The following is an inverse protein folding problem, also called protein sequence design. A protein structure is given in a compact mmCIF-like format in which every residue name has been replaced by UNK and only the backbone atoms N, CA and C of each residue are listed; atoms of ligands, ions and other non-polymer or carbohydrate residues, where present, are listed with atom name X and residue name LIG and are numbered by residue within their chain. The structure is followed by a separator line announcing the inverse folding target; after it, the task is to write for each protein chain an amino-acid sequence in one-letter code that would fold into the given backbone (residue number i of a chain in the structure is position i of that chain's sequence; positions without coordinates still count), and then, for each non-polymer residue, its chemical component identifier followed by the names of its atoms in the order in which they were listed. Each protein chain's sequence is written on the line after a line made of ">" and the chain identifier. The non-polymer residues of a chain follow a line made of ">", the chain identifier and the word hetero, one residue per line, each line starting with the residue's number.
data_IF_724749214561
#
_entry.id   IF_724749214561
#
_cell.length_a   1.000
_cell.length_b   1.000
_cell.length_c   1.000
_cell.angle_alpha   90.00
_cell.angle_beta   90.00
_cell.angle_gamma   90.00
#
_symmetry.space_group_name_H-M   'P 1'
#
loop_
_entity.id
_entity.type
_entity.pdbx_description
1 polymer ?
#
# COMPACT_ATOMS: atom_id res chain seq x y z
N UNK A 1 -4.56 -85.68 -5.20
CA UNK A 1 -5.81 -84.47 -4.47
C UNK A 1 -5.73 -82.81 -4.95
N UNK A 2 -6.35 -82.84 -5.61
CA UNK A 2 -7.17 -80.89 -5.82
C UNK A 2 -5.75 -80.31 -5.70
N UNK A 3 -5.56 -79.77 -7.66
CA UNK A 3 -5.16 -78.66 -8.23
C UNK A 3 -6.20 -78.25 -8.87
N UNK A 4 -7.17 -77.74 -8.39
CA UNK A 4 -8.37 -76.89 -8.63
C UNK A 4 -8.58 -75.58 -8.21
N UNK A 5 -7.34 -74.75 -8.01
CA UNK A 5 -7.55 -73.16 -7.81
C UNK A 5 -6.67 -72.24 -8.09
N UNK A 6 -5.67 -72.78 -9.30
CA UNK A 6 -4.88 -71.99 -9.09
C UNK A 6 -5.17 -70.92 -10.83
N UNK A 7 -5.72 -71.23 -11.54
CA UNK A 7 -6.68 -70.48 -12.80
C UNK A 7 -7.09 -69.01 -11.57
N UNK A 8 -7.95 -68.90 -10.78
CA UNK A 8 -8.53 -67.94 -10.63
C UNK A 8 -7.36 -67.17 -9.63
N UNK A 9 -6.44 -67.46 -8.90
CA UNK A 9 -5.32 -66.75 -7.90
C UNK A 9 -4.90 -65.49 -9.18
N UNK A 10 -4.64 -66.32 -9.91
CA UNK A 10 -3.60 -65.76 -11.43
C UNK A 10 -4.38 -64.80 -11.71
N UNK A 11 -5.83 -64.89 -12.56
CA UNK A 11 -6.58 -63.92 -12.86
C UNK A 11 -6.82 -62.72 -11.56
N UNK A 12 -6.90 -63.52 -10.97
CA UNK A 12 -7.48 -62.37 -9.10
C UNK A 12 -5.76 -61.58 -9.18
N UNK A 13 -5.18 -62.05 -8.99
CA UNK A 13 -3.63 -61.26 -8.80
C UNK A 13 -3.50 -60.32 -10.08
N UNK A 14 -3.71 -60.86 -11.20
CA UNK A 14 -3.51 -60.09 -12.81
C UNK A 14 -5.02 -58.50 -12.39
N UNK A 15 -6.12 -59.16 -12.10
CA UNK A 15 -6.60 -58.18 -11.70
C UNK A 15 -6.91 -57.27 -10.73
N UNK A 16 -5.95 -57.14 -9.44
CA UNK A 16 -5.65 -56.57 -8.37
C UNK A 16 -4.29 -55.87 -8.70
N UNK A 17 -3.43 -56.03 -9.51
CA UNK A 17 -2.50 -55.19 -10.25
C UNK A 17 -3.02 -54.24 -11.04
N UNK A 18 -3.50 -54.69 -11.99
CA UNK A 18 -4.57 -53.68 -12.85
C UNK A 18 -5.13 -52.69 -12.24
N UNK A 19 -6.05 -52.72 -10.95
CA UNK A 19 -6.62 -52.22 -10.30
C UNK A 19 -5.54 -50.90 -9.37
N UNK A 20 -4.52 -51.81 -9.04
CA UNK A 20 -3.75 -50.87 -8.18
C UNK A 20 -3.06 -50.15 -9.21
N UNK A 21 -2.62 -50.53 -10.67
CA UNK A 21 -1.99 -49.34 -11.58
C UNK A 21 -2.80 -48.44 -12.33
N UNK A 22 -4.49 -48.68 -11.88
CA UNK A 22 -4.99 -47.82 -12.51
C UNK A 22 -5.59 -46.46 -10.89
N UNK A 23 -5.41 -47.00 -9.53
CA UNK A 23 -5.45 -46.56 -8.58
C UNK A 23 -4.30 -45.34 -8.63
N UNK A 24 -2.99 -45.77 -8.89
CA UNK A 24 -2.12 -44.92 -8.78
C UNK A 24 -1.88 -44.32 -9.75
N UNK A 25 -2.44 -44.77 -10.87
CA UNK A 25 -2.36 -43.89 -12.04
C UNK A 25 -3.32 -42.42 -12.03
N UNK A 26 -4.55 -42.90 -11.61
CA UNK A 26 -5.47 -41.62 -11.11
C UNK A 26 -4.97 -40.97 -10.06
N UNK A 27 -4.19 -40.91 -9.28
CA UNK A 27 -3.82 -39.99 -7.76
C UNK A 27 -2.84 -39.32 -8.72
N UNK A 28 -1.92 -40.01 -9.76
CA UNK A 28 -0.90 -39.60 -9.83
C UNK A 28 -1.19 -37.93 -10.57
N UNK A 29 -2.35 -38.39 -11.89
CA UNK A 29 -3.11 -37.36 -12.64
C UNK A 29 -3.38 -36.21 -11.81
N UNK A 30 -4.05 -36.52 -11.11
CA UNK A 30 -4.95 -35.73 -10.42
C UNK A 30 -3.89 -34.81 -9.74
N UNK A 31 -2.88 -35.61 -8.60
CA UNK A 31 -1.85 -34.97 -8.36
C UNK A 31 -1.25 -33.51 -8.99
N UNK A 32 -1.20 -34.20 -10.22
CA UNK A 32 -0.03 -32.89 -11.54
C UNK A 32 -0.87 -32.31 -11.99
N UNK A 33 -2.45 -32.04 -11.85
CA UNK A 33 -3.25 -30.92 -11.46
C UNK A 33 -3.32 -30.04 -10.45
N UNK A 34 -3.22 -30.44 -9.97
CA UNK A 34 -3.54 -29.74 -8.37
C UNK A 34 -2.12 -28.89 -8.15
N UNK A 35 -0.54 -29.53 -8.59
CA UNK A 35 0.40 -28.88 -8.48
C UNK A 35 0.56 -27.66 -9.54
N UNK A 36 0.10 -27.82 -10.74
CA UNK A 36 0.09 -26.32 -11.85
C UNK A 36 -1.02 -25.57 -11.56
N UNK A 37 -2.34 -25.65 -10.70
CA UNK A 37 -2.98 -24.87 -9.81
C UNK A 37 -2.55 -23.89 -9.41
N UNK A 38 -1.50 -24.66 -8.21
CA UNK A 38 -1.00 -23.53 -6.81
C UNK A 38 -0.15 -22.96 -8.06
N UNK A 39 0.92 -23.26 -8.86
CA UNK A 39 1.61 -22.53 -9.44
C UNK A 39 1.37 -21.19 -10.17
N UNK A 40 0.06 -21.54 -10.75
CA UNK A 40 -0.58 -20.47 -11.19
C UNK A 40 -1.16 -18.98 -10.39
N UNK A 41 -1.27 -19.98 -8.96
CA UNK A 41 -2.27 -19.26 -7.92
C UNK A 41 -0.72 -18.42 -7.50
N UNK A 42 0.16 -18.92 -7.24
CA UNK A 42 1.41 -17.73 -6.79
C UNK A 42 1.60 -16.84 -7.50
N UNK A 43 1.65 -17.21 -8.96
CA UNK A 43 2.27 -16.02 -10.35
C UNK A 43 1.39 -15.37 -10.20
N UNK A 44 -0.15 -15.25 -9.97
CA UNK A 44 -1.14 -14.18 -9.80
C UNK A 44 -1.18 -13.25 -8.53
N UNK A 45 -0.61 -14.20 -7.20
CA UNK A 45 -0.57 -13.46 -6.31
C UNK A 45 0.91 -12.67 -6.05
N UNK A 46 1.92 -12.99 -6.98
CA UNK A 46 2.88 -12.25 -7.03
C UNK A 46 3.02 -11.17 -7.84
N UNK A 47 2.26 -11.09 -8.91
CA UNK A 47 1.90 -9.92 -10.18
C UNK A 47 1.11 -8.62 -9.36
N UNK A 48 -0.09 -9.62 -8.50
CA UNK A 48 -0.42 -8.51 -7.65
C UNK A 48 -0.10 -7.54 -6.56
N UNK A 49 1.12 -8.71 -5.87
CA UNK A 49 1.99 -7.70 -5.00
C UNK A 49 2.77 -6.89 -5.69
N UNK A 50 3.46 -7.01 -6.84
CA UNK A 50 4.35 -6.06 -7.75
C UNK A 50 3.32 -5.32 -8.31
N UNK A 51 2.26 -5.34 -8.28
CA UNK A 51 1.15 -4.01 -8.73
C UNK A 51 0.77 -3.09 -7.53
N UNK A 52 0.93 -3.90 -6.46
CA UNK A 52 0.40 -2.84 -5.15
C UNK A 52 2.01 -2.42 -4.69
N UNK A 53 3.32 -2.76 -5.15
CA UNK A 53 4.53 -1.89 -4.57
C UNK A 53 4.99 -0.91 -5.65
N UNK A 54 4.30 -0.90 -6.74
CA UNK A 54 4.12 -0.07 -7.98
C UNK A 54 3.45 0.90 -7.60
N UNK A 55 2.55 1.11 -6.88
CA UNK A 55 1.55 2.20 -6.37
C UNK A 55 1.71 2.61 -5.15
N UNK A 56 2.59 1.49 -4.59
CA UNK A 56 3.32 2.22 -2.96
C UNK A 56 4.42 3.06 -3.39
N UNK A 57 5.26 3.22 -4.82
CA UNK A 57 6.06 3.77 -4.99
C UNK A 57 6.08 5.41 -5.45
N UNK A 58 4.93 5.06 -6.29
CA UNK A 58 4.42 6.21 -7.02
C UNK A 58 3.60 6.96 -5.82
N UNK A 59 2.64 6.85 -4.90
CA UNK A 59 2.74 7.01 -3.55
C UNK A 59 3.26 8.00 -2.60
N UNK A 60 4.89 6.81 -3.03
CA UNK A 60 5.38 7.86 -1.61
C UNK A 60 6.46 8.72 -2.70
N UNK A 61 6.16 8.71 -3.74
CA UNK A 61 7.10 9.97 -4.73
C UNK A 61 6.12 10.70 -4.11
N UNK A 62 5.17 10.66 -4.55
CA UNK A 62 3.83 11.64 -4.59
C UNK A 62 3.78 12.54 -3.17
N UNK A 63 3.59 12.13 -2.09
CA UNK A 63 4.15 12.55 -0.72
C UNK A 63 5.57 13.49 -0.23
N UNK A 64 6.49 12.47 -1.16
CA UNK A 64 7.86 13.32 -0.65
C UNK A 64 8.27 14.76 -1.70
N UNK A 65 7.11 14.72 -2.62
CA UNK A 65 7.24 15.91 -3.56
C UNK A 65 6.02 16.93 -2.89
N UNK A 66 5.06 15.79 -2.12
CA UNK A 66 4.30 17.12 -1.70
C UNK A 66 4.43 17.50 -0.18
N UNK A 67 5.47 16.71 0.61
CA UNK A 67 6.15 17.15 1.79
C UNK A 67 7.18 17.91 1.83
N UNK A 68 7.37 18.18 0.55
CA UNK A 68 8.85 19.50 0.62
C UNK A 68 8.67 20.56 0.50
N UNK A 69 8.87 20.95 1.53
CA UNK A 69 9.18 22.33 2.55
C UNK A 69 7.88 23.20 2.55
N UNK A 70 7.99 23.20 1.10
CA UNK A 70 6.75 24.70 0.53
C UNK A 70 5.39 24.08 0.74
N UNK A 71 5.08 22.98 0.90
CA UNK A 71 3.35 22.70 1.60
C UNK A 71 3.63 22.83 2.76
N UNK A 72 4.42 22.40 3.64
CA UNK A 72 4.39 22.91 5.15
C UNK A 72 4.47 24.39 5.38
N UNK A 73 4.72 25.07 4.85
CA UNK A 73 5.15 26.58 5.02
C UNK A 73 3.25 27.24 3.98
N UNK A 74 3.21 26.31 3.17
CA UNK A 74 1.78 27.55 2.61
C UNK A 74 0.82 26.34 3.58
N UNK A 75 0.59 25.36 4.72
CA UNK A 75 -0.52 24.75 5.66
C UNK A 75 -0.15 26.19 6.60
N UNK A 76 1.11 26.14 6.96
CA UNK A 76 1.10 27.27 7.79
C UNK A 76 0.50 28.71 7.54
N UNK A 77 0.70 28.73 6.69
CA UNK A 77 0.21 30.02 6.15
C UNK A 77 -0.95 30.56 5.83
N UNK A 78 -1.62 29.27 5.33
CA UNK A 78 -3.10 29.51 5.16
C UNK A 78 -4.23 28.73 5.74
N UNK A 79 -3.43 27.99 7.19
CA UNK A 79 -4.68 27.15 7.88
C UNK A 79 -4.12 27.72 9.38
N UNK A 80 -3.02 28.15 9.54
CA UNK A 80 -2.21 28.49 10.95
C UNK A 80 -2.19 30.24 11.25
N UNK A 81 -2.19 30.52 9.73
CA UNK A 81 -1.74 32.45 10.01
C UNK A 81 -0.14 32.61 10.10
N UNK A 82 0.71 31.90 10.08
CA UNK A 82 1.79 31.70 10.63
C UNK A 82 3.09 32.39 9.68
N UNK A 83 3.57 33.36 10.13
CA UNK A 83 4.83 34.07 9.45
C UNK A 83 6.04 33.63 9.66
N UNK A 84 6.93 33.82 9.12
CA UNK A 84 8.76 33.44 8.76
C UNK A 84 9.06 34.13 10.34
N UNK A 85 9.58 33.52 10.97
CA UNK A 85 10.63 34.66 11.92
C UNK A 85 11.30 35.54 11.45
N UNK A 86 10.87 36.63 11.08
CA UNK A 86 11.42 37.78 10.09
C UNK A 86 10.82 38.24 8.97
N UNK A 87 9.79 38.63 8.89
CA UNK A 87 8.87 38.80 8.53
C UNK A 87 7.90 39.43 9.11
N UNK A 88 7.51 40.92 8.33
CA UNK A 88 6.82 42.31 9.44
C UNK A 88 5.48 42.03 8.58
N UNK A 89 4.63 41.42 9.72
CA UNK A 89 3.40 41.27 8.86
C UNK A 89 2.55 42.71 9.08
N UNK A 90 1.92 43.37 7.58
CA UNK A 90 1.17 44.36 7.19
C UNK A 90 -0.06 44.52 7.10
N UNK A 91 -0.56 44.41 8.09
CA UNK A 91 -2.63 44.14 8.86
C UNK A 91 -2.78 46.27 7.71
N UNK A 92 -3.18 45.97 7.05
CA UNK A 92 -4.24 47.35 6.18
C UNK A 92 -5.25 47.42 7.15
N UNK A 93 -5.02 48.61 7.92
CA UNK A 93 -6.22 48.88 8.66
C UNK A 93 -7.37 49.45 7.38
N UNK A 94 -8.41 49.20 6.99
CA UNK A 94 -9.38 50.06 6.34
C UNK A 94 -9.41 51.29 7.44
N UNK A 95 -9.49 52.25 7.37
CA UNK A 95 -9.83 53.37 7.76
C UNK A 95 -11.49 53.03 7.94
N UNK A 96 -11.85 52.72 9.43
CA UNK A 96 -13.15 52.10 9.72
C UNK A 96 -13.86 53.77 10.41
N UNK A 97 -15.26 53.60 9.64
CA UNK A 97 -15.98 54.82 10.08
C UNK A 97 -16.62 55.41 11.26
N UNK A 98 -15.91 54.34 11.99
CA UNK A 98 -16.33 54.01 13.60
C UNK A 98 -15.79 55.22 14.71
N UNK A 99 -15.26 56.24 13.96
CA UNK A 99 -14.82 57.77 14.70
C UNK A 99 -13.81 57.31 15.76
N UNK A 100 -13.02 56.23 15.55
CA UNK A 100 -11.31 55.98 16.36
C UNK A 100 -10.34 56.51 15.60
N UNK A 101 -9.77 57.63 16.55
CA UNK A 101 -8.87 58.29 15.28
C UNK A 101 -7.65 57.15 15.27
N UNK A 102 -6.72 57.00 14.15
CA UNK A 102 -5.36 56.04 14.70
C UNK A 102 -4.52 56.70 15.92
N UNK A 103 -4.28 55.95 16.79
CA UNK A 103 -3.33 56.06 18.04
C UNK A 103 -2.31 56.35 17.32
N UNK A 104 -1.81 58.34 17.28
CA UNK A 104 -0.56 58.60 17.38
C UNK A 104 0.77 57.78 18.05
N UNK A 105 1.96 57.44 17.19
CA UNK A 105 3.10 57.08 17.78
C UNK A 105 3.56 57.91 19.18
N UNK A 106 3.27 58.12 20.05
CA UNK A 106 4.36 58.67 21.47
C UNK A 106 5.44 58.83 20.69
N UNK A 107 6.14 60.30 19.91
CA UNK A 107 6.96 60.77 20.04
C UNK A 107 8.35 60.11 20.98
N UNK A 108 9.39 59.81 20.20
CA UNK A 108 10.27 59.33 20.95
C UNK A 108 10.89 58.06 21.34
N UNK A 109 10.01 56.80 21.39
CA UNK A 109 10.09 55.49 21.51
C UNK A 109 10.40 54.95 20.36
N UNK A 110 11.64 54.84 20.59
CA UNK A 110 12.37 53.73 19.28
C UNK A 110 12.29 52.64 18.96
N UNK A 111 11.52 51.70 18.29
CA UNK A 111 10.92 50.34 18.04
C UNK A 111 12.04 49.98 18.75
N UNK A 112 11.48 48.95 19.55
CA UNK A 112 11.61 47.62 20.77
C UNK A 112 11.97 46.78 19.52
N UNK A 113 12.44 46.32 18.40
CA UNK A 113 12.17 44.71 17.67
C UNK A 113 12.83 43.78 18.85
N UNK A 114 12.03 43.30 19.69
CA UNK A 114 12.54 42.32 20.42
C UNK A 114 12.87 41.47 19.78
N UNK A 115 14.45 40.66 20.35
CA UNK A 115 14.68 39.59 19.89
C UNK A 115 13.85 37.95 20.12
#
# INVERSE_FOLDING_TARGET
>A
MRKGGCCVSSKLTALLVVLLTVCVGLTYINGRIRRAALERETERLLEECRGWELRLDELQKEIETANTDDYVERAAREKLGLVRPGETLYMIAQPDSSGFAPVERRPGKPIEIGD
#
